data_IF_937264082699
#
_entry.id   IF_937264082699
#
_cell.length_a   1.000
_cell.length_b   1.000
_cell.length_c   1.000
_cell.angle_alpha   90.00
_cell.angle_beta   90.00
_cell.angle_gamma   90.00
#
_symmetry.space_group_name_H-M   'P 1'
#
loop_
_entity.id
_entity.type
_entity.pdbx_description
1 polymer ?
#
# COMPACT_ATOMS: atom_id res chain seq x y z
N UNK A 1 30.38 -0.40 -3.08
CA UNK A 1 28.97 -0.28 -3.92
C UNK A 1 28.02 -2.40 -3.32
N UNK A 2 27.20 -2.10 -2.58
CA UNK A 2 26.51 -2.89 -2.37
C UNK A 2 26.23 -3.94 -3.65
N UNK A 3 25.80 -5.35 -3.06
CA UNK A 3 26.00 -6.51 -4.81
C UNK A 3 24.51 -5.57 -4.97
N UNK A 4 24.82 -5.91 -6.42
CA UNK A 4 23.35 -5.50 -7.55
C UNK A 4 23.09 -6.83 -7.11
N UNK A 5 21.78 -7.22 -7.00
CA UNK A 5 20.57 -8.48 -6.98
C UNK A 5 19.99 -8.25 -8.51
N UNK A 6 20.31 -9.14 -9.12
CA UNK A 6 19.29 -9.67 -10.26
C UNK A 6 18.07 -9.79 -9.92
N UNK A 7 17.51 -9.29 -11.46
CA UNK A 7 15.78 -9.50 -11.03
C UNK A 7 15.46 -11.03 -10.94
N UNK A 8 16.04 -12.12 -11.41
CA UNK A 8 15.93 -13.73 -11.08
C UNK A 8 16.24 -13.87 -9.41
N UNK A 9 16.87 -13.57 -8.91
CA UNK A 9 17.27 -13.41 -7.57
C UNK A 9 16.18 -12.79 -6.86
N UNK A 10 15.84 -11.47 -7.19
CA UNK A 10 14.98 -10.91 -6.12
C UNK A 10 13.76 -11.89 -6.10
N UNK A 11 13.13 -12.14 -7.68
CA UNK A 11 11.64 -13.29 -7.86
C UNK A 11 11.99 -14.56 -6.89
N UNK A 12 12.99 -15.12 -7.14
CA UNK A 12 13.17 -15.76 -6.02
C UNK A 12 12.50 -16.09 -4.74
N UNK A 13 13.32 -14.50 -4.41
CA UNK A 13 13.18 -14.23 -2.81
C UNK A 13 11.33 -14.36 -2.52
N UNK A 14 10.97 -13.06 -4.20
CA UNK A 14 9.70 -13.25 -3.18
C UNK A 14 8.38 -13.64 -3.40
N UNK A 15 9.01 -15.24 -4.63
CA UNK A 15 8.55 -16.28 -4.19
C UNK A 15 8.92 -16.96 -2.52
N UNK A 16 9.57 -17.07 -2.51
CA UNK A 16 10.09 -17.75 -0.68
C UNK A 16 8.99 -17.28 -0.15
N UNK A 17 9.72 -15.90 -0.09
CA UNK A 17 8.19 -14.97 0.86
C UNK A 17 7.01 -15.38 1.07
N UNK A 18 5.94 -15.48 -0.21
CA UNK A 18 4.86 -15.24 -0.47
C UNK A 18 4.49 -16.75 -0.19
N UNK A 19 5.26 -17.72 -0.17
CA UNK A 19 4.85 -19.40 0.07
C UNK A 19 5.26 -19.70 1.66
N UNK A 20 6.12 -18.83 2.21
CA UNK A 20 6.64 -19.03 3.06
C UNK A 20 7.65 -20.16 3.29
N UNK A 21 8.56 -20.50 2.17
CA UNK A 21 9.66 -21.45 2.06
C UNK A 21 10.80 -21.03 2.59
N UNK A 22 12.16 -22.04 2.68
CA UNK A 22 13.19 -21.99 3.32
C UNK A 22 13.76 -21.14 2.01
N UNK A 23 14.79 -19.98 3.01
CA UNK A 23 15.91 -19.31 2.16
C UNK A 23 16.41 -18.91 3.39
N UNK A 24 18.19 -18.38 2.37
CA UNK A 24 19.29 -18.46 3.15
C UNK A 24 18.99 -17.17 4.22
N UNK A 25 18.64 -16.20 3.69
CA UNK A 25 18.27 -14.92 4.27
C UNK A 25 16.55 -14.15 4.41
N UNK A 26 16.44 -13.20 5.15
CA UNK A 26 14.95 -12.84 4.73
C UNK A 26 15.43 -11.89 3.39
N UNK A 27 13.84 -11.78 2.70
CA UNK A 27 14.31 -10.71 1.49
C UNK A 27 14.46 -9.36 2.64
N UNK A 28 15.27 -8.51 1.87
CA UNK A 28 15.97 -7.12 2.12
C UNK A 28 16.35 -6.01 1.32
N UNK A 29 15.52 -5.47 1.44
CA UNK A 29 16.08 -4.30 0.73
C UNK A 29 15.55 -2.69 1.28
N UNK A 30 16.07 -1.54 0.13
CA UNK A 30 15.39 -0.40 0.54
C UNK A 30 14.81 0.53 -0.39
N UNK A 31 14.00 1.28 0.27
CA UNK A 31 13.26 1.64 -0.28
C UNK A 31 12.88 3.27 -0.37
N UNK A 32 12.22 4.38 -1.15
CA UNK A 32 12.32 5.69 -0.96
C UNK A 32 11.71 6.04 0.07
N UNK A 33 12.20 7.42 1.14
CA UNK A 33 11.97 7.56 2.32
C UNK A 33 11.23 8.95 2.07
N UNK A 34 11.11 9.39 0.61
CA UNK A 34 10.87 10.97 0.21
C UNK A 34 9.22 10.64 0.01
N UNK A 35 8.78 11.94 0.96
CA UNK A 35 7.22 12.16 0.50
C UNK A 35 6.61 12.07 -1.18
N UNK A 36 5.82 11.52 -1.52
CA UNK A 36 5.09 11.48 -2.73
C UNK A 36 5.25 13.58 -2.97
N UNK A 37 5.97 13.26 -4.06
CA UNK A 37 6.01 14.49 -4.93
C UNK A 37 4.47 15.25 -4.96
N UNK A 38 4.50 16.21 -5.19
CA UNK A 38 2.87 17.10 -5.62
C UNK A 38 3.25 17.74 -6.82
N UNK A 39 4.50 17.23 -7.43
CA UNK A 39 5.31 18.59 -8.05
C UNK A 39 3.80 17.84 -9.44
N UNK A 40 3.79 16.73 -9.63
CA UNK A 40 2.61 16.55 -10.90
C UNK A 40 1.02 17.15 -10.66
N UNK A 41 1.03 18.08 -9.57
CA UNK A 41 -0.26 18.41 -9.32
C UNK A 41 0.09 19.78 -9.75
N UNK A 42 -0.62 21.03 -10.86
CA UNK A 42 -0.54 22.06 -11.21
C UNK A 42 -0.93 23.29 -10.25
N UNK A 43 -2.05 22.29 -9.62
CA UNK A 43 -2.94 23.63 -8.55
C UNK A 43 -1.85 23.80 -7.31
N UNK A 44 -1.70 24.77 -6.61
CA UNK A 44 -1.04 24.80 -5.57
C UNK A 44 -1.65 24.55 -4.59
N UNK A 45 -3.12 25.08 -4.14
CA UNK A 45 -4.06 25.24 -3.22
C UNK A 45 -5.11 24.97 -3.96
N UNK A 46 -6.25 24.41 -2.99
CA UNK A 46 -7.61 24.76 -3.32
C UNK A 46 -8.24 22.96 -4.09
N UNK A 47 -9.07 23.19 -4.48
CA UNK A 47 -9.99 22.08 -5.05
C UNK A 47 -9.10 21.46 -6.61
N UNK A 48 -9.01 20.47 -6.56
CA UNK A 48 -8.53 19.56 -7.26
C UNK A 48 -9.25 18.86 -8.56
N UNK A 49 -8.68 19.62 -10.12
CA UNK A 49 -9.51 18.68 -11.14
C UNK A 49 -8.89 17.78 -11.66
N UNK A 50 -9.35 16.89 -12.25
CA UNK A 50 -8.91 15.30 -13.29
C UNK A 50 -7.38 16.34 -14.41
N UNK A 51 -7.70 17.59 -14.56
CA UNK A 51 -7.01 18.09 -15.52
C UNK A 51 -5.74 19.13 -14.84
N UNK A 52 -5.96 19.24 -13.72
CA UNK A 52 -4.59 19.95 -12.60
C UNK A 52 -3.67 18.75 -12.86
N UNK A 53 -3.64 17.27 -13.16
CA UNK A 53 -2.67 16.48 -13.00
C UNK A 53 -2.18 16.67 -14.58
N UNK A 54 -0.57 16.52 -13.81
CA UNK A 54 0.17 16.39 -15.05
C UNK A 54 1.20 15.14 -15.60
N UNK A 55 0.83 15.05 -16.22
CA UNK A 55 1.57 12.94 -16.92
C UNK A 55 2.67 13.39 -17.06
N UNK A 56 3.00 14.52 -17.91
CA UNK A 56 4.59 14.38 -18.31
C UNK A 56 5.34 14.97 -17.02
N UNK A 57 4.93 15.73 -16.22
CA UNK A 57 6.12 15.88 -14.73
C UNK A 57 6.50 14.82 -14.11
N UNK A 58 4.91 13.82 -14.01
CA UNK A 58 5.08 12.42 -13.27
C UNK A 58 5.93 11.49 -13.98
N UNK A 59 6.15 11.75 -15.25
CA UNK A 59 7.02 10.77 -15.86
C UNK A 59 8.52 11.24 -15.53
N UNK A 60 8.72 12.74 -15.56
CA UNK A 60 10.03 13.13 -15.14
C UNK A 60 10.78 12.73 -14.15
N UNK A 61 9.76 12.82 -12.90
CA UNK A 61 9.97 12.69 -11.58
C UNK A 61 10.50 11.19 -11.74
N UNK A 62 9.55 10.09 -12.05
CA UNK A 62 9.44 8.71 -12.23
C UNK A 62 11.47 8.42 -13.08
N UNK A 63 11.42 9.09 -13.71
CA UNK A 63 12.98 8.55 -14.40
C UNK A 63 14.03 9.35 -13.17
N UNK A 64 14.18 10.49 -13.05
CA UNK A 64 15.17 10.98 -11.58
C UNK A 64 14.79 10.06 -10.37
N UNK A 65 14.14 9.82 -9.83
CA UNK A 65 13.42 8.30 -9.58
C UNK A 65 14.52 7.01 -9.68
N UNK A 66 14.40 6.53 -10.65
CA UNK A 66 14.53 5.59 -11.49
C UNK A 66 15.78 5.62 -11.47
N UNK A 67 16.87 6.77 -12.05
CA UNK A 67 18.25 7.02 -12.39
C UNK A 67 18.90 7.01 -11.02
N UNK A 68 18.46 7.52 -9.72
CA UNK A 68 19.12 7.85 -8.45
C UNK A 68 18.81 6.24 -7.92
N UNK A 69 17.61 5.19 -7.65
CA UNK A 69 17.74 4.50 -7.04
C UNK A 69 17.75 2.98 -7.69
N UNK A 70 17.69 2.96 -8.72
CA UNK A 70 17.75 1.15 -9.54
C UNK A 70 18.70 0.45 -9.08
N UNK A 71 19.93 1.19 -8.52
CA UNK A 71 21.05 0.06 -8.25
C UNK A 71 21.11 -0.20 -6.84
N UNK A 72 20.45 0.36 -6.00
CA UNK A 72 20.88 0.41 -3.94
C UNK A 72 19.24 0.45 -3.83
N UNK A 73 18.45 -1.18 -4.53
CA UNK A 73 16.89 -1.23 -4.01
C UNK A 73 17.18 -2.87 -2.96
N UNK A 74 18.40 -3.09 -3.21
CA UNK A 74 18.72 -4.71 -2.92
C UNK A 74 17.23 -5.90 -3.32
N UNK A 75 17.00 -6.16 -2.69
CA UNK A 75 15.69 -6.82 -2.85
C UNK A 75 14.51 -6.62 -3.65
N UNK A 76 14.26 -5.13 -2.81
CA UNK A 76 13.16 -4.49 -3.55
C UNK A 76 13.05 -4.15 -4.99
N UNK A 77 11.97 -4.24 -5.20
CA UNK A 77 11.87 -3.97 -6.97
C UNK A 77 11.12 -2.53 -7.34
N UNK A 78 11.96 -1.59 -8.16
CA UNK A 78 11.16 -0.33 -8.87
C UNK A 78 9.63 -0.35 -9.44
N UNK A 79 9.10 0.29 -9.10
CA UNK A 79 7.67 0.00 -9.52
C UNK A 79 7.28 1.45 -9.82
N UNK A 80 6.70 1.63 -10.82
CA UNK A 80 6.38 3.27 -11.38
C UNK A 80 5.03 3.16 -10.77
N UNK A 81 4.55 3.83 -10.41
CA UNK A 81 2.79 4.17 -9.82
C UNK A 81 2.36 6.24 -11.03
N UNK A 82 1.34 5.60 -10.99
CA UNK A 82 0.49 6.78 -11.60
C UNK A 82 -0.03 7.35 -10.15
N UNK A 83 1.02 8.59 -9.72
CA UNK A 83 0.61 9.58 -8.76
C UNK A 83 0.25 9.25 -7.42
N UNK A 84 1.55 8.29 -7.12
CA UNK A 84 1.32 7.40 -5.51
C UNK A 84 0.59 8.06 -4.51
N UNK A 85 0.36 9.09 -4.13
CA UNK A 85 0.24 10.17 -3.18
C UNK A 85 -1.21 10.29 -3.75
N UNK A 86 -1.71 10.35 -4.85
CA UNK A 86 -2.88 11.17 -5.28
C UNK A 86 -4.12 9.97 -4.49
N UNK A 87 -5.26 10.35 -4.23
CA UNK A 87 -6.20 9.44 -3.50
C UNK A 87 -7.24 9.25 -4.35
N UNK A 88 -6.70 8.54 -5.31
CA UNK A 88 -7.84 8.25 -6.49
C UNK A 88 -9.12 7.53 -6.37
N UNK A 89 -8.95 6.67 -5.21
CA UNK A 89 -10.73 5.98 -4.83
C UNK A 89 -11.18 7.14 -4.44
N UNK A 90 -10.96 7.98 -3.46
CA UNK A 90 -11.42 9.21 -2.61
C UNK A 90 -12.15 10.38 -3.82
N UNK A 91 -11.43 10.03 -4.76
CA UNK A 91 -11.60 10.86 -5.96
C UNK A 91 -12.96 10.06 -7.07
N UNK A 92 -13.07 9.04 -7.13
CA UNK A 92 -13.62 8.33 -8.14
C UNK A 92 -15.28 7.86 -7.00
N UNK A 93 -14.87 8.04 -5.51
CA UNK A 93 -16.31 7.86 -4.81
C UNK A 93 -17.09 9.03 -4.56
N UNK A 94 -16.85 10.48 -5.58
CA UNK A 94 -16.82 11.73 -5.51
C UNK A 94 -16.50 12.28 -4.35
N UNK A 95 -15.64 12.17 -3.56
CA UNK A 95 -15.09 12.92 -2.51
C UNK A 95 -14.04 14.01 -3.35
N UNK A 96 -14.57 15.72 -2.86
CA UNK A 96 -13.80 16.83 -3.21
C UNK A 96 -12.55 16.80 -3.05
N UNK A 97 -11.03 16.59 -3.74
CA UNK A 97 -10.00 16.43 -3.52
C UNK A 97 -9.34 18.27 -3.44
N UNK A 98 -8.74 17.78 -1.95
CA UNK A 98 -8.12 19.53 -1.66
C UNK A 98 -6.73 19.31 -1.87
N UNK A 99 -5.78 20.41 -2.17
CA UNK A 99 -4.44 20.49 -2.24
C UNK A 99 -3.83 21.90 -0.93
N UNK A 100 -3.20 21.55 0.06
CA UNK A 100 -2.82 22.63 0.37
C UNK A 100 -1.19 22.37 0.52
N UNK A 101 -0.83 23.40 0.76
CA UNK A 101 0.90 22.92 0.45
C UNK A 101 1.59 21.65 -0.49
N UNK A 102 2.06 20.73 0.49
CA UNK A 102 2.48 19.35 0.23
C UNK A 102 1.32 18.65 0.47
N UNK A 103 0.30 18.52 0.83
CA UNK A 103 -0.55 17.81 1.20
C UNK A 103 -1.53 17.48 0.57
N UNK A 104 -2.36 16.56 -0.13
CA UNK A 104 -3.72 16.28 -0.64
C UNK A 104 -4.54 15.53 0.02
N UNK A 105 -5.80 15.46 0.28
CA UNK A 105 -6.91 14.83 0.78
C UNK A 105 -8.18 14.88 0.25
N UNK A 106 -8.83 13.83 0.35
CA UNK A 106 -10.39 13.94 0.24
C UNK A 106 -11.27 14.86 1.49
N UNK A 107 -12.50 15.26 0.92
CA UNK A 107 -13.04 16.22 1.74
C UNK A 107 -14.33 14.52 1.98
N UNK A 108 -15.09 14.58 2.95
CA UNK A 108 -16.67 13.95 3.34
C UNK A 108 -17.53 14.09 2.28
N UNK A 109 -18.42 13.16 1.40
CA UNK A 109 -18.99 13.43 0.37
C UNK A 109 -20.33 12.35 0.87
N UNK A 110 -19.95 11.80 1.65
CA UNK A 110 -21.65 11.20 2.15
C UNK A 110 -22.69 11.82 3.49
N UNK A 111 -23.05 13.06 3.23
CA UNK A 111 -24.01 13.46 4.20
C UNK A 111 -25.08 12.51 4.56
N UNK A 112 -25.76 12.06 3.77
CA UNK A 112 -26.88 11.46 3.84
C UNK A 112 -27.22 9.65 3.11
N UNK A 113 -27.32 8.66 4.44
CA UNK A 113 -27.24 7.37 4.12
C UNK A 113 -28.10 7.14 2.02
N UNK A 114 -28.93 7.78 1.96
CA UNK A 114 -30.07 7.91 0.82
C UNK A 114 -28.76 7.69 -0.22
N UNK A 115 -27.41 8.91 -0.31
CA UNK A 115 -26.46 8.91 -1.15
C UNK A 115 -25.79 7.54 -1.15
N UNK A 116 -25.77 6.70 -0.63
CA UNK A 116 -24.52 5.52 -0.65
C UNK A 116 -24.69 4.56 -2.37
N UNK A 117 -25.82 4.20 -2.78
CA UNK A 117 -26.10 4.00 -4.33
C UNK A 117 -25.15 4.74 -4.98
N UNK A 118 -24.37 6.27 -4.91
CA UNK A 118 -23.91 6.87 -5.60
C UNK A 118 -22.36 5.78 -5.39
N UNK A 119 -21.77 5.65 -4.38
CA UNK A 119 -20.93 4.43 -4.03
C UNK A 119 -20.39 3.67 -5.33
N UNK A 120 -19.95 3.80 -6.47
CA UNK A 120 -19.92 2.46 -7.41
C UNK A 120 -18.98 2.80 -8.41
N UNK A 121 -18.34 1.89 -8.88
CA UNK A 121 -17.22 2.11 -9.74
C UNK A 121 -17.94 2.27 -11.31
N UNK A 122 -17.40 3.70 -11.68
CA UNK A 122 -17.92 4.01 -13.11
C UNK A 122 -16.86 4.15 -13.54
N UNK A 123 -16.27 3.58 -15.13
CA UNK A 123 -15.13 3.32 -15.86
C UNK A 123 -15.11 4.55 -16.71
N UNK A 124 -16.84 5.30 -17.07
CA UNK A 124 -16.51 6.81 -17.50
C UNK A 124 -16.52 7.92 -16.23
N UNK A 125 -16.12 7.26 -14.98
CA UNK A 125 -15.56 8.43 -14.05
C UNK A 125 -14.83 9.59 -14.38
N UNK A 126 -14.35 10.94 -14.66
CA UNK A 126 -13.31 11.33 -15.26
C UNK A 126 -11.73 11.30 -14.32
N UNK A 127 -12.08 11.11 -13.12
CA UNK A 127 -10.90 10.42 -12.15
C UNK A 127 -10.24 9.26 -12.68
N UNK A 128 -11.40 8.38 -12.81
CA UNK A 128 -10.54 7.06 -13.43
C UNK A 128 -9.92 6.88 -14.74
N UNK A 129 -11.09 7.97 -15.37
CA UNK A 129 -10.32 7.65 -17.00
C UNK A 129 -9.06 8.53 -17.18
N UNK A 130 -8.78 10.03 -15.96
CA UNK A 130 -7.26 10.57 -15.29
C UNK A 130 -6.27 8.92 -15.21
N UNK A 131 -6.36 8.62 -14.30
CA UNK A 131 -5.92 7.67 -13.55
C UNK A 131 -5.60 6.14 -14.82
N UNK A 132 -6.41 6.15 -15.27
CA UNK A 132 -6.29 5.15 -16.44
C UNK A 132 -5.00 5.87 -18.13
N UNK A 133 -5.48 7.21 -18.48
CA UNK A 133 -4.46 7.73 -19.25
C UNK A 133 -2.97 7.81 -18.63
N UNK A 134 -2.62 8.17 -17.24
CA UNK A 134 -1.23 7.72 -16.34
C UNK A 134 -1.03 6.40 -16.47
N UNK A 135 -2.10 5.64 -16.17
CA UNK A 135 -1.22 4.21 -16.33
C UNK A 135 -0.66 4.29 -17.64
N UNK A 136 -1.69 4.31 -18.84
CA UNK A 136 -1.09 3.97 -20.20
C UNK A 136 0.17 4.13 -20.24
N UNK A 137 0.22 5.46 -20.06
CA UNK A 137 1.73 6.67 -20.58
C UNK A 137 2.58 6.01 -19.29
N UNK A 138 2.51 5.27 -18.32
CA UNK A 138 3.54 4.84 -17.59
C UNK A 138 3.71 3.41 -18.01
N UNK A 139 2.69 3.00 -19.08
CA UNK A 139 3.10 1.42 -19.47
C UNK A 139 4.12 1.29 -20.64
N UNK A 140 3.98 2.52 -21.36
CA UNK A 140 4.28 3.26 -22.46
C UNK A 140 5.71 3.53 -22.24
N UNK A 141 6.06 4.19 -21.41
CA UNK A 141 7.09 4.67 -21.08
C UNK A 141 8.31 3.70 -20.01
N UNK A 142 7.64 2.84 -18.76
CA UNK A 142 8.41 1.87 -18.76
C UNK A 142 9.12 1.17 -19.89
N UNK A 143 8.25 0.33 -20.64
CA UNK A 143 8.82 -0.07 -22.05
C UNK A 143 9.51 -1.85 -21.43
N UNK A 144 8.94 -1.91 -20.44
CA UNK A 144 8.97 -3.44 -19.82
C UNK A 144 10.58 -3.37 -18.86
N UNK A 145 11.11 -2.10 -18.71
CA UNK A 145 12.16 -1.81 -17.82
C UNK A 145 11.95 -1.74 -16.15
N UNK A 146 10.62 -1.43 -15.97
CA UNK A 146 10.17 -1.93 -14.36
C UNK A 146 8.42 -2.04 -14.48
N UNK A 147 8.21 -2.72 -13.91
CA UNK A 147 6.77 -2.93 -13.39
C UNK A 147 6.09 -1.59 -13.93
N UNK A 148 4.81 -1.57 -14.03
CA UNK A 148 3.84 -0.57 -13.33
C UNK A 148 2.96 -0.90 -12.43
N UNK A 149 2.56 -0.15 -11.05
CA UNK A 149 1.62 -0.80 -10.32
C UNK A 149 0.39 -0.71 -10.81
N UNK A 150 -0.63 -1.28 -9.71
CA UNK A 150 -1.56 -1.18 -9.96
C UNK A 150 -2.93 -1.58 -8.64
N UNK A 151 -2.77 -1.85 -7.72
CA UNK A 151 -2.72 -2.30 -6.54
C UNK A 151 -2.87 -1.54 -5.33
N UNK A 152 -2.71 -0.24 -5.55
CA UNK A 152 -2.43 0.76 -5.08
C UNK A 152 -3.65 1.21 -4.17
N UNK A 153 -4.01 0.46 -3.07
CA UNK A 153 -5.05 1.13 -1.89
C UNK A 153 -4.43 2.11 -0.56
N UNK A 154 -3.79 3.42 -1.30
CA UNK A 154 -2.84 3.63 -0.04
C UNK A 154 -3.87 4.28 1.49
N UNK A 155 -5.43 4.34 0.73
CA UNK A 155 -6.12 4.25 1.44
C UNK A 155 -7.57 3.13 1.68
N UNK A 156 -7.03 2.27 2.35
CA UNK A 156 -7.92 0.76 1.63
C UNK A 156 -9.63 1.17 2.31
N UNK A 157 -10.05 -0.27 1.63
CA UNK A 157 -11.68 0.43 2.04
C UNK A 157 -12.35 0.88 3.14
N UNK A 158 -11.09 0.56 3.96
CA UNK A 158 -11.58 0.52 5.91
C UNK A 158 -11.18 2.48 6.06
N UNK A 159 -9.86 2.65 5.66
CA UNK A 159 -10.58 4.03 5.79
C UNK A 159 -11.04 5.00 4.74
N UNK A 160 -11.05 4.58 3.35
CA UNK A 160 -12.33 4.50 2.59
C UNK A 160 -13.15 5.36 3.70
N UNK A 161 -14.11 4.10 4.19
CA UNK A 161 -15.77 4.84 4.63
C UNK A 161 -15.05 5.60 5.80
N UNK A 162 -14.36 5.73 6.60
CA UNK A 162 -13.78 7.31 7.67
C UNK A 162 -13.93 8.33 6.53
N UNK A 163 -13.11 8.86 5.32
CA UNK A 163 -12.88 9.56 4.30
C UNK A 163 -14.08 9.99 3.80
N UNK A 164 -14.97 9.04 3.01
CA UNK A 164 -15.79 9.46 2.39
C UNK A 164 -17.26 9.85 3.28
N UNK A 165 -17.21 9.50 4.78
CA UNK A 165 -18.66 9.83 5.94
C UNK A 165 -18.22 10.69 6.72
N UNK A 166 -17.13 11.18 6.69
CA UNK A 166 -16.33 11.50 8.14
C UNK A 166 -16.42 11.22 9.28
N UNK A 167 -15.29 10.94 9.64
CA UNK A 167 -14.59 10.75 10.90
C UNK A 167 -15.64 10.58 12.11
N UNK A 168 -16.11 12.19 12.83
CA UNK A 168 -16.61 11.84 13.74
C UNK A 168 -18.37 11.16 13.03
N UNK A 169 -18.83 11.13 12.33
CA UNK A 169 -20.01 10.59 11.80
C UNK A 169 -19.97 9.06 11.83
N UNK A 170 -18.94 8.64 11.01
CA UNK A 170 -18.90 6.92 11.22
C UNK A 170 -18.57 6.57 12.76
N UNK A 171 -18.04 7.34 13.44
CA UNK A 171 -17.71 6.76 14.79
C UNK A 171 -18.99 6.46 15.55
N UNK A 172 -20.11 7.75 15.26
CA UNK A 172 -21.43 7.43 15.72
C UNK A 172 -22.64 6.53 14.85
N UNK A 173 -21.65 6.46 14.13
CA UNK A 173 -22.77 5.44 12.66
C UNK A 173 -22.54 4.31 13.16
N UNK A 174 -21.06 3.65 13.79
CA UNK A 174 -21.05 2.16 14.24
C UNK A 174 -21.61 1.78 15.29
N UNK A 175 -22.55 2.89 16.12
CA UNK A 175 -23.75 2.28 17.16
C UNK A 175 -24.95 2.84 16.60
N UNK A 176 -24.81 3.64 16.12
CA UNK A 176 -26.61 4.20 15.69
C UNK A 176 -27.11 3.61 14.17
N UNK A 177 -26.08 3.38 13.30
CA UNK A 177 -26.66 3.18 12.26
C UNK A 177 -25.52 1.62 11.28
N UNK A 178 -25.73 0.80 12.67
CA UNK A 178 -24.47 -0.52 12.17
C UNK A 178 -24.44 -1.58 10.92
N UNK A 179 -25.56 -0.82 10.15
CA UNK A 179 -26.17 -1.80 9.03
C UNK A 179 -25.84 -0.72 7.73
N UNK A 180 -25.62 0.08 7.96
CA UNK A 180 -25.55 1.45 6.88
C UNK A 180 -24.20 1.38 7.02
N UNK A 181 -22.89 1.07 8.10
CA UNK A 181 -21.81 1.32 7.77
C UNK A 181 -21.38 -0.13 7.59
N UNK A 182 -21.83 -1.41 7.61
CA UNK A 182 -21.58 -2.55 6.71
C UNK A 182 -21.57 -2.16 5.62
N UNK A 183 -22.69 -1.81 5.16
CA UNK A 183 -23.09 -1.50 3.68
C UNK A 183 -22.25 -0.02 2.88
N UNK A 184 -21.55 0.60 3.66
CA UNK A 184 -20.75 1.26 2.90
C UNK A 184 -19.47 0.23 2.97
N UNK A 185 -19.06 -0.50 3.81
CA UNK A 185 -17.81 -1.27 3.55
C UNK A 185 -17.91 -2.02 2.70
N UNK A 186 -18.69 -2.46 2.14
CA UNK A 186 -19.28 -3.43 1.06
C UNK A 186 -19.35 -2.63 0.03
N UNK A 187 -19.66 -1.06 -0.39
CA UNK A 187 -19.39 -0.29 -1.51
C UNK A 187 -18.03 0.30 -1.78
N UNK A 188 -17.38 0.13 -0.33
CA UNK A 188 -15.47 0.88 -0.69
C UNK A 188 -15.21 -0.58 -1.46
N UNK A 189 -15.28 -1.66 -0.78
CA UNK A 189 -14.75 -2.60 -1.25
C UNK A 189 -14.97 -3.06 -2.88
N UNK A 190 -16.37 -3.04 -2.90
CA UNK A 190 -16.71 -3.02 -4.42
C UNK A 190 -16.08 -1.84 -5.23
N UNK A 191 -16.33 -0.48 -4.87
CA UNK A 191 -15.40 0.45 -5.95
C UNK A 191 -13.73 0.09 -6.10
N UNK A 192 -13.08 -0.27 -4.92
CA UNK A 192 -11.46 -0.60 -4.76
C UNK A 192 -11.20 -1.76 -5.48
N UNK A 193 -12.20 -2.95 -5.64
CA UNK A 193 -11.67 -4.11 -6.13
C UNK A 193 -11.84 -3.63 -7.73
N UNK A 194 -12.89 -2.95 -8.35
CA UNK A 194 -13.77 -2.70 -9.82
C UNK A 194 -12.33 -2.37 -10.51
N UNK A 195 -11.69 -1.00 -9.40
CA UNK A 195 -11.54 -0.20 -9.94
C UNK A 195 -9.53 -0.52 -10.38
N UNK A 196 -9.27 -1.48 -9.48
CA UNK A 196 -8.02 -2.31 -9.25
C UNK A 196 -7.56 -3.49 -10.42
N UNK A 197 -9.02 -3.72 -10.76
CA UNK A 197 -8.93 -5.00 -12.23
C UNK A 197 -8.97 -4.53 -12.95
N UNK A 198 -9.65 -3.13 -13.17
CA UNK A 198 -9.46 -1.99 -14.76
C UNK A 198 -8.06 -1.96 -15.00
N UNK A 199 -7.26 -1.70 -13.62
CA UNK A 199 -6.31 -0.34 -14.22
C UNK A 199 -5.56 -2.33 -14.15
N UNK A 200 -5.47 -3.52 -13.74
CA UNK A 200 -4.59 -4.37 -14.04
C UNK A 200 -4.74 -4.97 -15.22
N UNK A 201 -6.07 -5.02 -15.85
CA UNK A 201 -6.43 -4.80 -17.17
C UNK A 201 -5.67 -4.49 -18.13
N UNK A 202 -5.14 -3.33 -18.43
CA UNK A 202 -4.18 -2.17 -18.94
C UNK A 202 -3.02 -2.00 -18.54
N UNK A 203 -2.28 -3.32 -17.62
CA UNK A 203 -0.54 -2.90 -17.20
C UNK A 203 -0.56 -4.49 -17.21
N UNK A 204 1.20 -4.59 -18.27
CA UNK A 204 1.25 -5.75 -18.07
C UNK A 204 1.99 -6.73 -17.20
N UNK A 205 1.99 -8.13 -17.32
CA UNK A 205 2.31 -8.68 -16.10
C UNK A 205 3.99 -8.40 -15.78
N UNK A 206 4.97 -8.31 -14.99
CA UNK A 206 6.25 -8.07 -15.22
C UNK A 206 7.27 -9.07 -14.51
N UNK A 207 8.18 -9.91 -14.98
CA UNK A 207 8.61 -11.20 -15.25
C UNK A 207 7.69 -12.24 -14.46
N UNK A 208 6.35 -12.16 -14.79
CA UNK A 208 5.51 -13.39 -14.78
C UNK A 208 4.52 -12.99 -13.15
N UNK A 209 4.66 -11.63 -12.94
CA UNK A 209 3.82 -11.27 -11.78
C UNK A 209 3.42 -9.90 -11.62
N UNK A 210 3.01 -9.07 -10.52
CA UNK A 210 2.65 -7.95 -10.33
C UNK A 210 3.47 -7.49 -9.78
N UNK A 211 3.34 -5.96 -9.21
CA UNK A 211 3.54 -5.00 -8.73
C UNK A 211 3.16 -4.35 -7.50
N UNK A 212 3.01 -4.11 -6.50
CA UNK A 212 2.58 -3.19 -5.80
C UNK A 212 3.26 -1.80 -5.42
N UNK A 213 3.02 -0.43 -5.50
CA UNK A 213 3.76 0.44 -5.39
C UNK A 213 4.14 1.14 -4.14
N UNK A 214 3.60 0.98 -3.56
CA UNK A 214 3.92 1.56 -2.11
C UNK A 214 4.90 1.29 -1.06
N UNK A 215 5.41 -0.06 -1.37
CA UNK A 215 6.19 -0.71 -0.80
C UNK A 215 7.50 -1.27 -1.60
N UNK A 216 7.56 -0.83 -2.95
CA UNK A 216 8.44 -1.58 -3.87
C UNK A 216 8.05 -3.04 -4.03
N UNK A 217 7.46 -3.69 -3.68
CA UNK A 217 6.99 -5.07 -3.72
C UNK A 217 6.12 -6.08 -4.83
N UNK A 218 6.74 -7.44 -5.21
CA UNK A 218 5.78 -8.29 -6.14
C UNK A 218 5.56 -8.80 -5.80
N UNK A 219 4.61 -9.44 -6.54
CA UNK A 219 3.73 -11.12 -5.85
C UNK A 219 3.44 -11.98 -7.45
N UNK A 220 4.04 -12.63 -7.18
CA UNK A 220 3.21 -14.12 -8.03
C UNK A 220 1.73 -14.16 -9.36
N UNK A 221 1.25 -12.97 -8.37
CA UNK A 221 -0.28 -12.87 -9.25
C UNK A 221 -0.50 -11.24 -9.12
N UNK A 222 -2.43 -11.24 -9.16
CA UNK A 222 -2.81 -9.75 -8.95
C UNK A 222 -2.77 -9.38 -7.13
N UNK A 223 -2.64 -8.28 -7.05
CA UNK A 223 -1.77 -7.61 -5.53
C UNK A 223 -3.06 -6.78 -5.13
N UNK A 224 -3.08 -6.73 -3.98
CA UNK A 224 -3.30 -5.64 -3.28
C UNK A 224 -3.34 -5.07 -1.70
N UNK A 225 -2.60 -4.01 -1.88
CA UNK A 225 -1.68 -3.47 -0.45
C UNK A 225 -2.91 -2.69 -0.24
N UNK A 226 -3.62 -2.46 1.17
CA UNK A 226 -4.35 -2.02 1.78
C UNK A 226 -4.60 -1.84 3.46
N UNK A 227 -5.11 -0.37 3.69
CA UNK A 227 -4.44 -0.07 5.20
C UNK A 227 -5.83 -0.06 5.43
N UNK A 228 -6.19 -0.05 7.07
CA UNK A 228 -6.38 0.35 8.03
C UNK A 228 -6.39 1.37 9.63
N UNK A 229 -6.01 2.44 8.82
CA UNK A 229 -5.36 3.58 9.96
C UNK A 229 -6.35 3.97 11.09
N UNK A 230 -7.71 3.93 10.72
CA UNK A 230 -8.78 4.20 11.29
C UNK A 230 -9.08 2.95 12.46
N UNK A 231 -8.72 1.98 12.61
CA UNK A 231 -8.62 0.73 13.30
C UNK A 231 -7.50 0.85 14.91
N UNK A 232 -6.91 2.21 14.61
CA UNK A 232 -6.46 2.20 16.00
C UNK A 232 -7.48 2.78 17.05
N UNK A 233 -8.14 3.68 16.79
CA UNK A 233 -9.73 3.89 17.65
C UNK A 233 -10.74 2.82 17.56
N UNK A 234 -10.75 1.76 17.07
CA UNK A 234 -11.34 0.71 17.50
C UNK A 234 -10.82 -0.54 18.65
N UNK A 235 -12.24 -0.73 19.22
CA UNK A 235 -12.21 -1.96 19.91
C UNK A 235 -11.33 -3.47 19.19
N UNK A 236 -11.28 -4.43 19.76
CA UNK A 236 -11.54 -5.70 19.29
C UNK A 236 -12.66 -6.40 18.59
N UNK A 237 -13.59 -5.93 19.34
CA UNK A 237 -15.18 -6.09 19.20
C UNK A 237 -15.28 -5.64 17.59
N UNK A 238 -15.10 -3.81 17.78
CA UNK A 238 -15.47 -3.36 17.09
C UNK A 238 -14.52 -3.66 15.74
N UNK A 239 -13.72 -3.76 15.72
CA UNK A 239 -12.84 -3.95 14.61
C UNK A 239 -13.43 -5.76 13.72
N UNK A 240 -13.79 -6.75 14.58
CA UNK A 240 -14.33 -7.86 14.21
C UNK A 240 -15.42 -7.24 13.56
N UNK A 241 -16.19 -6.62 13.85
CA UNK A 241 -17.97 -6.74 13.86
C UNK A 241 -17.55 -5.84 12.20
N UNK A 242 -16.90 -4.73 12.26
CA UNK A 242 -16.85 -4.06 10.64
C UNK A 242 -15.60 -3.99 10.19
N UNK A 243 -14.55 -4.66 10.27
CA UNK A 243 -13.57 -3.96 9.60
C UNK A 243 -12.98 -5.28 8.94
N UNK A 244 -13.25 -6.96 9.69
CA UNK A 244 -12.69 -7.78 9.78
C UNK A 244 -13.19 -8.74 7.67
N UNK A 245 -14.83 -8.42 8.24
CA UNK A 245 -15.79 -8.63 7.37
C UNK A 245 -15.12 -8.16 6.02
N UNK A 246 -14.72 -6.52 5.81
CA UNK A 246 -14.11 -5.74 4.52
C UNK A 246 -12.69 -6.49 4.05
N UNK A 247 -11.60 -7.24 5.17
CA UNK A 247 -10.79 -7.65 4.79
C UNK A 247 -10.75 -8.48 3.97
N UNK A 248 -11.78 -9.64 4.79
CA UNK A 248 -11.97 -10.68 4.28
C UNK A 248 -12.34 -11.06 2.09
N UNK A 249 -13.41 -10.02 2.02
CA UNK A 249 -14.28 -10.13 0.75
C UNK A 249 -13.35 -9.14 -0.07
N UNK A 250 -12.40 -8.28 0.67
CA UNK A 250 -11.26 -7.58 -0.45
C UNK A 250 -10.10 -8.98 -0.75
N UNK A 251 -9.84 -9.80 0.23
CA UNK A 251 -8.71 -10.46 -0.11
C UNK A 251 -9.26 -11.90 -1.01
N UNK A 252 -10.43 -12.20 -0.62
CA UNK A 252 -11.31 -13.26 -1.51
C UNK A 252 -10.92 -12.50 -2.85
N UNK A 253 -10.70 -11.44 -3.61
CA UNK A 253 -11.07 -11.15 -4.90
C UNK A 253 -9.12 -11.25 -5.36
N UNK A 254 -8.19 -11.48 -4.88
CA UNK A 254 -6.87 -11.14 -5.04
C UNK A 254 -6.75 -12.13 -4.51
N UNK A 255 -5.39 -12.77 -5.14
CA UNK A 255 -4.59 -14.01 -4.86
C UNK A 255 -3.58 -13.49 -3.67
N UNK A 256 -3.62 -12.16 -3.68
CA UNK A 256 -1.92 -11.49 -2.68
C UNK A 256 -2.62 -10.29 -2.17
N UNK A 257 -2.83 -10.66 -0.80
CA UNK A 257 -3.43 -9.31 -0.13
C UNK A 257 -2.57 -8.85 0.89
N UNK A 258 -2.38 -7.66 0.62
CA UNK A 258 -0.79 -7.51 2.49
C UNK A 258 -1.89 -6.13 2.81
N UNK A 259 -2.16 -6.10 4.23
CA UNK A 259 -2.61 -5.67 4.96
C UNK A 259 -1.67 -4.82 6.05
N UNK A 260 -1.40 -3.23 5.41
CA UNK A 260 -0.59 -2.64 6.68
C UNK A 260 -1.02 -1.97 7.44
N UNK A 261 -0.28 -1.81 8.91
CA UNK A 261 -0.44 -1.58 10.16
C UNK A 261 0.76 -0.88 10.82
N UNK A 262 0.18 0.04 11.04
CA UNK A 262 0.90 1.33 12.35
C UNK A 262 1.17 0.81 13.39
N UNK A 263 2.31 1.05 14.42
CA UNK A 263 2.47 0.94 15.42
C UNK A 263 1.02 0.99 16.09
N UNK A 264 0.02 1.58 16.44
CA UNK A 264 -0.78 1.96 16.96
C UNK A 264 -1.86 1.11 16.54
N UNK A 265 -1.93 -0.10 15.73
CA UNK A 265 -2.89 -0.70 15.49
C UNK A 265 -2.46 -1.77 15.70
N UNK A 266 -1.19 -2.25 16.79
CA UNK A 266 -0.80 -3.69 16.44
C UNK A 266 -1.77 -4.48 17.23
N UNK A 267 -2.60 -3.72 17.95
CA UNK A 267 -3.76 -4.92 18.77
C UNK A 267 -4.99 -5.39 18.17
N UNK A 268 -5.03 -5.10 16.88
CA UNK A 268 -5.92 -6.15 15.87
C UNK A 268 -5.11 -7.11 15.10
N UNK A 269 -3.99 -7.22 15.53
CA UNK A 269 -3.40 -8.23 14.60
C UNK A 269 -3.90 -9.83 15.03
N UNK A 270 -4.57 -9.66 16.29
CA UNK A 270 -5.17 -10.93 16.16
C UNK A 270 -6.28 -11.44 15.81
N UNK A 271 -6.91 -10.68 15.40
CA UNK A 271 -8.60 -10.64 14.42
C UNK A 271 -7.69 -10.29 13.36
N UNK A 272 -6.78 -10.07 12.53
CA UNK A 272 -6.87 -10.50 11.00
C UNK A 272 -5.51 -11.64 11.44
N UNK A 273 -5.18 -11.79 11.97
CA UNK A 273 -4.69 -13.48 11.68
C UNK A 273 -5.42 -14.73 11.49
N UNK A 274 -7.04 -14.38 12.41
CA UNK A 274 -8.08 -15.11 12.04
C UNK A 274 -8.53 -15.04 10.67
N UNK A 275 -8.14 -14.05 9.85
CA UNK A 275 -9.11 -14.09 8.08
C UNK A 275 -7.98 -14.74 7.50
N UNK A 276 -8.06 -16.10 6.92
CA UNK A 276 -7.20 -17.10 6.60
C UNK A 276 -6.77 -16.38 4.66
N UNK A 277 -7.57 -15.63 4.38
CA UNK A 277 -7.48 -15.46 3.29
C UNK A 277 -6.92 -13.85 2.93
N UNK A 278 -6.17 -12.89 4.06
CA UNK A 278 -4.91 -12.26 4.25
C UNK A 278 -4.10 -13.03 3.77
N UNK A 279 -3.10 -12.42 3.18
CA UNK A 279 -1.93 -13.20 2.65
C UNK A 279 -0.62 -13.12 3.37
N UNK A 280 -0.21 -11.55 3.67
CA UNK A 280 0.22 -11.20 4.12
C UNK A 280 0.31 -9.86 5.33
N UNK A 281 0.79 -9.22 6.52
CA UNK A 281 0.99 -8.17 7.08
C UNK A 281 2.07 -7.37 7.03
N UNK A 282 1.97 -6.51 7.12
CA UNK A 282 2.90 -5.24 6.96
C UNK A 282 3.02 -4.50 7.82
N UNK A 283 4.07 -4.09 8.77
CA UNK A 283 3.72 -3.30 9.90
C UNK A 283 5.13 -2.16 9.71
N UNK A 284 4.80 -0.91 9.74
CA UNK A 284 5.36 0.55 9.65
C UNK A 284 5.51 0.48 11.32
N UNK A 285 6.64 0.66 11.25
CA UNK A 285 7.05 1.05 12.66
C UNK A 285 7.15 2.74 13.09
N UNK A 286 6.86 3.52 14.16
CA UNK A 286 6.36 4.94 13.94
C UNK A 286 8.05 5.43 14.49
N UNK A 287 8.69 6.51 13.86
CA UNK A 287 9.24 7.71 14.15
C UNK A 287 10.30 7.27 15.12
N UNK A 288 11.67 6.56 15.33
CA UNK A 288 12.10 6.28 16.50
C UNK A 288 11.82 5.68 17.38
N UNK A 289 10.70 4.30 16.68
CA UNK A 289 9.84 3.78 17.74
C UNK A 289 11.68 2.35 18.26
N UNK A 290 11.76 1.94 19.66
CA UNK A 290 12.40 0.55 20.03
C UNK A 290 11.01 -0.95 19.25
N UNK A 291 11.68 -1.00 18.28
CA UNK A 291 10.92 -2.37 17.92
C UNK A 291 11.15 -3.71 18.89
N UNK A 292 12.11 -4.10 19.78
CA UNK A 292 12.32 -5.21 20.49
C UNK A 292 10.69 -5.46 21.51
N UNK A 293 10.14 -4.43 22.10
CA UNK A 293 9.13 -5.11 22.60
C UNK A 293 7.75 -6.05 21.81
N UNK A 294 7.85 -5.59 20.46
CA UNK A 294 6.87 -5.84 19.47
C UNK A 294 7.32 -7.37 18.62
N UNK A 295 8.80 -7.85 19.08
CA UNK A 295 9.38 -8.93 18.14
C UNK A 295 8.49 -10.21 18.77
N UNK A 296 7.57 -10.55 20.45
CA UNK A 296 6.79 -11.79 20.50
C UNK A 296 5.65 -11.52 19.86
N UNK A 297 5.12 -10.13 19.16
CA UNK A 297 3.92 -9.99 17.99
C UNK A 297 4.30 -10.48 16.95
N UNK A 298 5.35 -10.03 15.82
CA UNK A 298 5.79 -9.81 15.24
C UNK A 298 6.11 -11.71 14.80
N UNK A 299 6.82 -12.48 16.07
CA UNK A 299 7.00 -14.05 15.91
C UNK A 299 5.18 -14.44 15.71
N UNK A 300 4.60 -13.76 16.08
CA UNK A 300 3.25 -15.06 16.07
C UNK A 300 2.09 -14.64 14.80
N UNK A 301 2.77 -13.51 14.03
CA UNK A 301 2.27 -13.33 12.68
C UNK A 301 3.38 -14.41 11.33
N UNK A 302 4.52 -14.18 12.14
CA UNK A 302 4.96 -15.16 11.15
C UNK A 302 5.16 -17.04 11.28
N UNK A 303 4.44 -17.26 12.63
CA UNK A 303 3.89 -18.49 12.66
C UNK A 303 2.49 -18.61 11.52
N UNK A 304 2.25 -18.11 10.82
CA UNK A 304 0.24 -17.78 10.50
C UNK A 304 0.62 -17.45 9.06
N UNK A 305 1.50 -16.08 8.92
CA UNK A 305 1.73 -15.18 7.68
C UNK A 305 2.79 -14.86 7.35
N UNK A 306 2.88 -14.32 6.05
CA UNK A 306 4.04 -13.50 6.04
C UNK A 306 4.24 -12.43 6.42
N UNK A 307 5.61 -11.74 7.13
CA UNK A 307 5.52 -10.80 7.32
C UNK A 307 6.52 -9.81 6.84
N UNK A 308 5.91 -8.59 6.49
CA UNK A 308 6.75 -7.49 5.79
C UNK A 308 6.97 -6.61 6.98
N UNK A 309 8.26 -5.52 7.68
CA UNK A 309 8.65 -4.71 7.92
C UNK A 309 9.20 -4.13 7.18
N UNK A 310 8.49 -2.64 7.15
CA UNK A 310 8.90 -1.34 6.44
C UNK A 310 8.74 -0.15 6.71
N UNK A 311 9.71 0.56 7.16
CA UNK A 311 9.72 1.72 7.47
C UNK A 311 11.15 2.56 7.77
N UNK A 312 11.22 3.75 8.32
CA UNK A 312 12.47 4.21 9.14
C UNK A 312 12.92 3.49 10.16
N UNK A 313 14.04 2.51 9.63
CA UNK A 313 14.57 1.64 10.63
C UNK A 313 15.77 2.07 10.67
N UNK A 314 16.71 1.38 12.04
CA UNK A 314 18.46 1.26 12.11
C UNK A 314 19.22 0.42 11.23
N UNK A 315 19.93 -0.30 11.51
CA UNK A 315 20.81 -1.36 10.69
C UNK A 315 20.68 -2.46 12.15
N UNK A 316 20.67 -1.62 13.19
CA UNK A 316 20.71 -2.38 14.67
C UNK A 316 19.16 -2.97 14.98
N UNK A 317 18.08 -2.22 14.59
CA UNK A 317 16.79 -2.36 15.01
C UNK A 317 16.52 -3.64 13.79
N UNK A 318 17.14 -3.48 12.60
CA UNK A 318 17.08 -4.82 11.36
C UNK A 318 17.66 -6.00 12.11
N UNK A 319 18.79 -5.50 12.36
CA UNK A 319 19.63 -7.02 12.91
C UNK A 319 18.94 -7.82 14.25
N UNK A 320 18.05 -7.07 14.63
CA UNK A 320 17.69 -7.56 16.01
C UNK A 320 16.61 -8.07 15.44
N UNK A 321 16.03 -8.06 14.60
CA UNK A 321 14.57 -8.56 13.68
C UNK A 321 14.82 -9.69 13.66
N UNK A 322 16.10 -9.61 12.90
CA UNK A 322 16.44 -11.10 12.04
C UNK A 322 17.25 -11.72 13.09
N UNK A 323 17.99 -11.73 13.97
CA UNK A 323 18.26 -12.48 15.30
C UNK A 323 17.10 -13.05 15.90
N UNK A 324 16.10 -12.74 16.39
CA UNK A 324 15.40 -13.05 17.30
C UNK A 324 13.64 -13.70 16.38
N UNK A 325 13.69 -13.33 14.76
CA UNK A 325 12.81 -14.01 14.06
C UNK A 325 13.34 -15.08 13.30
N UNK A 326 12.13 -16.54 13.13
CA UNK A 326 12.48 -16.91 11.88
C UNK A 326 12.59 -16.39 10.35
N UNK A 327 13.26 -16.43 10.15
CA UNK A 327 13.57 -16.15 8.06
C UNK A 327 12.51 -16.20 6.86
N UNK A 328 11.85 -17.12 7.23
CA UNK A 328 11.12 -17.90 6.66
C UNK A 328 9.90 -16.72 6.22
N UNK A 329 9.07 -16.50 5.55
CA UNK A 329 8.36 -15.79 4.95
C UNK A 329 8.96 -14.35 5.61
N UNK A 330 10.22 -13.80 6.52
CA UNK A 330 9.96 -12.78 6.66
C UNK A 330 10.91 -11.66 5.90
N UNK A 331 10.10 -10.37 5.32
CA UNK A 331 11.17 -8.98 4.48
C UNK A 331 11.29 -7.87 5.46
N UNK A 332 11.99 -7.42 5.27
CA UNK A 332 12.64 -5.86 5.82
C UNK A 332 13.01 -4.87 4.89
N UNK A 333 12.12 -3.48 4.68
CA UNK A 333 12.55 -2.94 3.82
C UNK A 333 12.55 -1.89 4.07
N UNK A 334 14.13 -0.86 4.02
CA UNK A 334 14.12 0.51 5.13
C UNK A 334 14.09 1.54 4.18
N UNK A 335 12.87 2.54 4.86
CA UNK A 335 12.95 3.52 4.10
C UNK A 335 14.06 4.65 4.47
N UNK A 336 15.19 4.79 2.76
CA UNK A 336 16.07 5.36 3.22
C UNK A 336 15.66 7.18 2.88
N UNK A 337 16.53 8.03 3.21
CA UNK A 337 16.61 9.54 2.64
C UNK A 337 17.56 9.93 0.94
N UNK A 338 18.54 9.23 0.93
CA UNK A 338 19.15 8.79 -0.07
C UNK A 338 19.73 7.90 -0.49
N UNK A 339 19.98 7.61 -1.75
CA UNK A 339 21.07 6.45 -2.73
C UNK A 339 22.23 5.77 -1.33
N UNK A 340 22.64 7.56 -0.89
CA UNK A 340 23.84 6.69 -0.63
C UNK A 340 23.66 5.83 1.22
N UNK A 341 22.86 6.25 1.55
CA UNK A 341 22.13 5.50 2.82
C UNK A 341 21.43 4.64 2.54
N UNK A 342 21.03 4.25 1.49
CA UNK A 342 20.51 3.21 1.11
C UNK A 342 21.31 1.72 0.86
N UNK A 343 22.26 2.30 0.14
CA UNK A 343 23.87 1.31 -0.37
C UNK A 343 24.79 0.87 1.30
N UNK A 344 24.62 2.04 1.67
CA UNK A 344 25.20 1.64 3.71
C UNK A 344 24.62 1.04 4.20
N UNK A 345 22.98 0.64 4.61
CA UNK A 345 21.90 0.39 5.12
C UNK A 345 22.15 -1.59 4.26
N UNK A 346 22.11 -1.64 3.04
CA UNK A 346 22.42 -2.97 2.29
C UNK A 346 23.91 -3.28 2.40
N UNK A 347 24.62 -2.85 2.22
CA UNK A 347 26.15 -3.26 2.59
C UNK A 347 26.14 -3.93 3.87
N UNK A 348 25.44 -3.59 4.93
CA UNK A 348 25.88 -4.26 6.41
C UNK A 348 24.46 -5.92 6.15
N UNK A 349 24.03 -5.96 5.06
CA UNK A 349 23.00 -7.16 5.17
C UNK A 349 23.13 -8.29 4.16
N UNK A 350 23.86 -7.86 2.87
CA UNK A 350 23.74 -8.41 1.29
C UNK A 350 25.24 -8.53 1.33
#
# INVERSE_FOLDING_TARGET
>A
MPRVISDQEKIARFRAFWARSETDRPLIGATIATFPSVRAVRREAGLVAPDDLDIQENLKELDEEWQAWREVMGDAMFVANPLWAFPWHLAMAGCPIKRDADNLWGLPALDDWGQLGRLRFDPDNPWFRRQFEFTHALVRHAAGRYPVGAGQLMLGPVDMMMQVRGQERLALDLYDSPEMVRALGQRCVNLCAAAVHAIYAAVPTHLGGRAGTIRYFWAPGEFVETAEDISFMMSPALHRQFVVPIHRELSQRFPYTLVHLHSAQLHTVPTLLDVEEITAIQITPDFGEDLAPKIPLMAQILERKPLLVHGVMTVASGSEIIRNLPIRGLALLFRCDSPAEAAKVLDSFL
#
